data_IF_329596009982
#
_entry.id   IF_329596009982
#
_cell.length_a   1.000
_cell.length_b   1.000
_cell.length_c   1.000
_cell.angle_alpha   90.00
_cell.angle_beta   90.00
_cell.angle_gamma   90.00
#
_symmetry.space_group_name_H-M   'P 1'
#
loop_
_entity.id
_entity.type
_entity.pdbx_description
1 polymer ?
#
# COMPACT_ATOMS: atom_id res chain seq x y z
N UNK A 1 37.97 -51.67 -37.38
CA UNK A 1 38.51 -50.90 -36.11
C UNK A 1 37.73 -50.10 -36.14
N UNK A 2 36.28 -50.06 -35.40
CA UNK A 2 35.60 -48.90 -35.37
C UNK A 2 35.78 -47.99 -33.73
N UNK A 3 35.80 -46.92 -33.40
CA UNK A 3 36.12 -46.43 -32.56
C UNK A 3 34.70 -45.56 -32.36
N UNK A 4 33.84 -45.89 -31.31
CA UNK A 4 32.37 -44.91 -31.00
C UNK A 4 32.73 -43.80 -29.92
N UNK A 5 32.97 -42.55 -30.62
CA UNK A 5 33.11 -41.25 -29.59
C UNK A 5 31.44 -41.52 -28.83
N UNK A 6 31.47 -41.66 -27.55
CA UNK A 6 30.14 -40.69 -26.95
C UNK A 6 30.66 -39.59 -26.71
N UNK A 7 29.89 -38.68 -27.03
CA UNK A 7 29.48 -37.52 -26.35
C UNK A 7 28.44 -37.44 -25.05
N UNK A 8 28.65 -37.02 -24.16
CA UNK A 8 28.22 -37.13 -22.83
C UNK A 8 27.78 -35.79 -22.65
N UNK A 9 26.65 -35.25 -22.89
CA UNK A 9 25.61 -34.07 -23.03
C UNK A 9 25.58 -33.66 -21.73
N UNK A 10 26.27 -32.90 -20.92
CA UNK A 10 25.85 -32.30 -19.72
C UNK A 10 24.55 -31.00 -19.89
N UNK A 11 23.89 -31.60 -18.99
CA UNK A 11 22.63 -30.67 -19.04
C UNK A 11 22.59 -29.89 -17.54
N UNK A 12 22.98 -28.69 -17.77
CA UNK A 12 23.13 -27.75 -16.94
C UNK A 12 21.85 -26.52 -16.62
N UNK A 13 21.24 -27.40 -15.18
CA UNK A 13 20.03 -27.04 -14.55
C UNK A 13 20.31 -25.79 -13.97
N UNK A 14 20.04 -24.36 -14.91
CA UNK A 14 20.38 -23.08 -14.26
C UNK A 14 18.93 -23.11 -13.54
N UNK A 15 19.27 -23.62 -11.59
CA UNK A 15 18.03 -22.85 -11.20
C UNK A 15 17.86 -20.96 -10.83
N UNK A 16 17.31 -20.68 -11.28
CA UNK A 16 16.82 -19.02 -11.06
C UNK A 16 16.25 -19.25 -9.28
N UNK A 17 17.50 -18.94 -8.88
CA UNK A 17 16.45 -18.75 -7.39
C UNK A 17 16.23 -17.06 -7.45
N UNK A 18 15.35 -16.60 -7.87
CA UNK A 18 14.48 -15.64 -7.48
C UNK A 18 15.02 -14.70 -6.06
N UNK A 19 15.67 -14.45 -5.70
CA UNK A 19 15.69 -13.53 -4.36
C UNK A 19 14.90 -12.37 -4.55
N UNK A 20 13.64 -12.29 -4.45
CA UNK A 20 13.00 -11.28 -4.22
C UNK A 20 13.89 -10.12 -3.27
N UNK A 21 14.29 -9.10 -3.48
CA UNK A 21 14.98 -8.40 -3.03
C UNK A 21 13.73 -7.19 -1.93
N UNK A 22 14.59 -7.20 -0.98
CA UNK A 22 13.70 -6.41 0.32
C UNK A 22 13.40 -4.69 -0.99
N UNK A 23 11.95 -4.86 -0.57
CA UNK A 23 11.52 -3.58 -1.45
C UNK A 23 11.88 -2.17 -0.67
N UNK A 24 12.57 -1.79 -1.15
CA UNK A 24 13.33 -0.67 -0.26
C UNK A 24 12.37 0.66 -0.37
N UNK A 25 11.14 1.08 1.03
CA UNK A 25 11.14 2.02 1.08
C UNK A 25 11.49 3.30 0.42
N UNK A 26 11.27 4.10 -0.49
CA UNK A 26 12.08 5.40 -0.75
C UNK A 26 11.03 6.55 -0.13
N UNK A 27 11.98 7.66 0.39
CA UNK A 27 11.32 8.44 0.72
C UNK A 27 10.05 9.01 0.09
N UNK A 28 8.93 9.27 0.28
CA UNK A 28 8.01 10.52 -0.47
C UNK A 28 8.74 11.84 -0.33
N UNK A 29 8.48 12.86 -1.38
CA UNK A 29 8.38 13.97 -1.93
C UNK A 29 7.29 14.61 -1.63
N UNK A 30 6.41 14.13 -1.81
CA UNK A 30 4.92 15.00 -1.63
C UNK A 30 4.19 13.23 -1.52
N UNK A 31 2.71 14.36 -0.86
CA UNK A 31 1.63 13.79 -0.28
C UNK A 31 1.25 12.31 -1.03
N UNK A 32 0.85 12.94 -2.39
CA UNK A 32 0.56 11.86 -2.96
C UNK A 32 1.88 10.65 -3.40
N UNK A 33 2.88 10.73 -3.27
CA UNK A 33 4.34 9.77 -3.73
C UNK A 33 3.98 8.67 -2.44
N UNK A 34 3.93 9.66 -1.39
CA UNK A 34 3.52 8.91 0.10
C UNK A 34 1.71 7.77 -0.19
N UNK A 35 1.38 8.50 -0.78
CA UNK A 35 -0.25 7.15 -0.63
C UNK A 35 0.33 6.50 -1.83
N UNK A 36 0.78 6.96 -3.05
CA UNK A 36 0.87 5.89 -3.93
C UNK A 36 1.66 4.64 -3.70
N UNK A 37 2.90 5.11 -2.69
CA UNK A 37 3.88 4.15 -1.99
C UNK A 37 2.95 3.13 -1.38
N UNK A 38 2.63 3.54 -0.19
CA UNK A 38 1.84 3.05 0.50
C UNK A 38 0.91 2.21 -0.08
N UNK A 39 -0.01 2.40 -0.88
CA UNK A 39 -1.41 1.49 -1.61
C UNK A 39 -0.38 0.36 -2.40
N UNK A 40 0.64 0.76 -2.99
CA UNK A 40 1.43 0.09 -3.94
C UNK A 40 2.07 -1.19 -2.56
N UNK A 41 2.36 -1.01 -1.14
CA UNK A 41 2.88 -1.87 0.00
C UNK A 41 1.18 -2.94 0.40
N UNK A 42 0.31 -2.16 0.43
CA UNK A 42 -0.87 -2.53 0.32
C UNK A 42 -1.16 -3.93 -0.31
N UNK A 43 -1.45 -3.52 -2.31
CA UNK A 43 -1.14 -4.46 -3.02
C UNK A 43 -0.34 -5.63 -2.59
N UNK A 44 1.01 -5.03 -2.15
CA UNK A 44 2.46 -6.55 -2.39
C UNK A 44 1.87 -6.70 -1.24
N UNK A 45 0.98 -7.06 0.26
CA UNK A 45 0.71 -6.94 1.54
C UNK A 45 2.28 -7.05 2.38
N UNK A 46 2.69 -5.96 2.03
CA UNK A 46 3.95 -5.60 2.44
C UNK A 46 4.08 -5.18 3.86
N UNK A 47 3.62 -5.87 5.02
CA UNK A 47 2.87 -5.17 5.90
C UNK A 47 4.67 -4.13 6.88
N UNK A 48 5.74 -4.58 6.34
CA UNK A 48 6.91 -3.64 6.87
C UNK A 48 7.21 -2.38 6.14
N UNK A 49 7.14 -2.54 4.79
CA UNK A 49 7.15 -1.02 4.16
C UNK A 49 5.97 -0.17 4.33
N UNK A 50 4.56 -0.81 4.56
CA UNK A 50 3.39 -0.30 5.43
C UNK A 50 3.47 0.45 6.67
N UNK A 51 3.72 -0.27 7.28
CA UNK A 51 4.87 0.07 8.72
C UNK A 51 5.87 1.44 8.97
N UNK A 52 6.58 1.41 7.50
CA UNK A 52 7.69 2.19 7.37
C UNK A 52 7.07 3.56 6.75
N UNK A 53 5.79 3.53 6.17
CA UNK A 53 5.01 4.52 5.19
C UNK A 53 3.62 5.42 5.97
N UNK A 54 3.35 4.82 7.66
CA UNK A 54 2.25 5.00 8.12
C UNK A 54 3.21 5.29 9.83
N UNK A 55 2.51 6.47 10.48
CA UNK A 55 3.06 7.06 11.76
C UNK A 55 2.43 7.96 12.01
N UNK A 56 3.00 8.58 13.16
CA UNK A 56 2.67 9.99 13.89
C UNK A 56 3.23 10.96 13.16
N UNK A 57 3.69 12.06 13.85
CA UNK A 57 4.61 13.35 14.05
C UNK A 57 6.22 13.11 14.59
N UNK A 58 5.75 12.16 15.19
CA UNK A 58 7.06 11.25 15.50
C UNK A 58 7.59 10.94 14.46
N UNK A 59 7.36 10.38 13.17
CA UNK A 59 8.14 9.26 12.69
C UNK A 59 7.24 8.16 12.23
N UNK A 60 7.90 7.48 10.90
CA UNK A 60 6.98 5.78 10.75
C UNK A 60 6.79 4.96 11.97
N UNK A 61 5.67 4.25 11.80
CA UNK A 61 5.40 3.13 13.36
C UNK A 61 6.99 2.59 13.38
N UNK A 62 7.17 1.91 12.28
CA UNK A 62 8.16 0.72 12.03
C UNK A 62 9.66 1.27 13.16
N UNK A 63 9.79 3.00 13.16
CA UNK A 63 11.02 3.20 13.56
C UNK A 63 10.26 3.59 15.00
N UNK A 64 9.36 4.54 14.94
CA UNK A 64 8.90 4.89 16.71
C UNK A 64 8.68 3.97 17.26
N UNK A 65 7.83 2.85 17.07
CA UNK A 65 6.94 1.64 17.49
C UNK A 65 5.34 2.29 18.13
N UNK A 66 5.33 3.04 17.35
CA UNK A 66 4.27 4.22 18.13
C UNK A 66 2.96 4.30 16.71
N UNK A 67 1.49 4.08 17.29
CA UNK A 67 0.82 3.32 18.77
C UNK A 67 1.50 1.96 18.85
N UNK A 68 1.46 1.76 20.43
CA UNK A 68 1.81 0.64 20.56
C UNK A 68 1.06 -0.59 19.56
N UNK A 69 0.05 -1.13 19.28
CA UNK A 69 -0.80 -1.48 18.70
C UNK A 69 -0.59 -1.37 17.40
N UNK A 70 0.93 -0.46 16.80
CA UNK A 70 0.83 -0.62 15.39
C UNK A 70 0.79 -1.34 14.33
N UNK A 71 1.50 -2.63 14.40
CA UNK A 71 1.21 -3.94 13.91
C UNK A 71 -0.09 -4.74 13.61
N UNK A 72 -0.61 -4.40 14.83
CA UNK A 72 -2.21 -5.09 14.41
C UNK A 72 -2.86 -3.59 13.84
N UNK A 73 -2.82 -2.61 14.20
CA UNK A 73 -3.07 -1.40 12.69
C UNK A 73 -2.89 -1.07 11.58
N UNK A 74 -1.69 -1.87 11.15
CA UNK A 74 -1.08 -2.10 9.94
C UNK A 74 -2.08 -3.45 9.41
N UNK A 75 -2.16 -4.56 9.83
CA UNK A 75 -2.78 -5.59 9.35
C UNK A 75 -4.00 -5.34 9.16
N UNK A 76 -4.91 -4.24 9.92
CA UNK A 76 -6.44 -4.10 9.52
C UNK A 76 -6.39 -2.90 8.37
N UNK A 77 -5.21 -2.24 8.35
CA UNK A 77 -5.29 -1.10 7.33
C UNK A 77 -4.98 -2.41 5.88
N UNK A 78 -4.34 -3.12 5.96
CA UNK A 78 -3.88 -3.68 4.96
C UNK A 78 -5.29 -4.78 4.08
N UNK A 79 -6.08 -5.16 5.27
CA UNK A 79 -7.31 -6.17 5.06
C UNK A 79 -8.42 -5.23 4.58
N UNK A 80 -8.47 -3.68 5.08
CA UNK A 80 -9.21 -2.86 4.84
C UNK A 80 -9.28 -2.19 3.27
N UNK A 81 -7.80 -2.10 2.99
CA UNK A 81 -7.49 -1.19 1.77
C UNK A 81 -6.84 -2.57 0.83
N UNK A 82 -6.68 -3.52 0.65
CA UNK A 82 -6.96 -4.50 -0.14
C UNK A 82 -7.96 -4.42 -1.53
N UNK A 83 -6.98 -4.49 -2.65
CA UNK A 83 -8.21 -3.69 -4.02
C UNK A 83 -7.44 -4.13 -5.18
N UNK A 84 -8.05 -4.41 -6.26
CA UNK A 84 -7.59 -4.66 -7.50
C UNK A 84 -6.73 -3.36 -8.24
N UNK A 85 -7.56 -2.50 -8.19
CA UNK A 85 -6.54 -1.15 -8.66
C UNK A 85 -7.18 -0.23 -8.02
N UNK A 86 -6.38 1.60 -7.45
CA UNK A 86 -6.30 2.08 -7.11
C UNK A 86 -6.05 3.53 -7.87
N UNK A 87 -6.45 4.49 -7.13
CA UNK A 87 -5.81 6.06 -7.96
C UNK A 87 -6.33 6.96 -7.23
N UNK A 88 -5.34 8.07 -6.98
CA UNK A 88 -5.76 9.30 -6.00
C UNK A 88 -6.78 10.27 -7.19
N UNK A 89 -7.87 10.22 -6.52
CA UNK A 89 -8.63 11.39 -7.16
C UNK A 89 -8.57 13.06 -6.55
N UNK A 90 -7.60 13.29 -5.81
CA UNK A 90 -7.36 14.72 -5.22
C UNK A 90 -6.41 14.76 -4.41
N UNK A 91 -5.71 16.04 -3.75
CA UNK A 91 -4.48 16.16 -3.07
C UNK A 91 -4.55 17.56 -2.78
N UNK A 92 -5.03 17.52 -1.19
CA UNK A 92 -5.07 19.00 -1.48
C UNK A 92 -4.83 19.68 0.15
N UNK A 93 -4.27 20.36 0.34
CA UNK A 93 -3.93 20.96 2.34
C UNK A 93 -5.05 20.87 2.83
N UNK A 94 -4.44 20.61 4.15
CA UNK A 94 -5.91 20.89 5.14
C UNK A 94 -5.29 21.48 6.35
N UNK A 95 -5.59 22.51 6.56
CA UNK A 95 -5.04 23.69 7.30
C UNK A 95 -3.41 23.87 7.31
N UNK A 96 -2.85 23.24 6.45
CA UNK A 96 -1.59 23.40 6.22
C UNK A 96 -0.47 22.99 5.28
N UNK A 97 0.48 23.78 4.74
CA UNK A 97 1.62 23.17 3.61
C UNK A 97 2.11 21.82 4.42
N UNK A 98 1.90 20.94 5.30
CA UNK A 98 2.34 20.37 6.10
C UNK A 98 1.63 18.74 5.97
N UNK A 99 0.20 19.15 5.60
CA UNK A 99 -0.88 18.01 5.88
C UNK A 99 -1.44 18.29 4.42
N UNK A 100 -2.10 17.14 4.20
CA UNK A 100 -2.94 17.01 3.10
C UNK A 100 -3.81 16.23 3.41
N UNK A 101 -4.82 16.41 3.40
CA UNK A 101 -6.55 15.46 3.01
C UNK A 101 -6.10 14.61 1.09
N UNK A 102 -6.52 13.45 1.15
CA UNK A 102 -5.72 13.01 -0.48
C UNK A 102 -6.91 11.74 -0.38
N UNK A 103 -7.55 12.08 -1.52
CA UNK A 103 -8.61 10.93 -1.55
C UNK A 103 -7.98 10.37 -2.89
N UNK A 104 -8.45 8.94 -2.40
CA UNK A 104 -8.16 7.68 -3.13
C UNK A 104 -9.35 6.76 -3.24
N UNK A 105 -9.28 6.28 -4.84
CA UNK A 105 -10.42 5.09 -4.89
C UNK A 105 -9.85 4.34 -4.77
N UNK A 106 -10.81 3.09 -4.69
CA UNK A 106 -10.08 1.16 -4.08
C UNK A 106 -11.66 1.51 -5.09
N UNK A 107 -10.89 -0.08 -6.20
CA UNK A 107 -11.73 -0.77 -6.75
C UNK A 107 -11.95 -2.20 -6.56
N UNK A 108 -12.04 -2.80 -6.01
CA UNK A 108 -12.47 -4.67 -5.51
C UNK A 108 -13.78 -4.78 -6.14
N UNK A 109 -13.51 -5.70 -7.34
CA UNK A 109 -14.69 -6.77 -7.90
C UNK A 109 -15.38 -5.44 -8.84
N UNK A 110 -16.81 -5.43 -8.58
CA UNK A 110 -17.50 -4.64 -9.33
C UNK A 110 -17.76 -2.74 -8.34
N UNK A 111 -17.21 -3.36 -7.14
CA UNK A 111 -17.26 -1.98 -6.58
C UNK A 111 -16.56 -0.97 -6.17
N UNK A 112 -16.42 0.43 -6.42
CA UNK A 112 -15.75 1.36 -5.89
C UNK A 112 -16.10 2.18 -4.61
N UNK A 113 -15.03 2.45 -4.32
CA UNK A 113 -15.16 3.11 -2.76
C UNK A 113 -13.98 4.31 -3.05
N UNK A 114 -14.11 6.01 -2.12
CA UNK A 114 -13.17 6.80 -2.37
C UNK A 114 -13.18 7.24 -0.57
N UNK A 115 -11.54 6.92 -0.39
CA UNK A 115 -11.37 6.61 0.92
C UNK A 115 -10.41 7.99 1.26
N UNK A 116 -10.63 8.62 2.24
CA UNK A 116 -10.09 9.90 2.53
C UNK A 116 -8.47 9.44 3.52
N UNK A 117 -7.70 9.85 3.42
CA UNK A 117 -6.30 9.88 3.76
C UNK A 117 -5.77 11.04 4.32
N UNK A 118 -5.40 10.71 5.31
CA UNK A 118 -4.46 12.29 6.12
C UNK A 118 -3.25 12.26 6.00
N UNK A 119 -2.52 12.73 5.36
CA UNK A 119 -0.66 13.04 4.75
C UNK A 119 0.29 13.79 5.60
N UNK A 120 1.13 13.32 6.25
CA UNK A 120 1.44 14.54 7.03
C UNK A 120 3.04 14.87 6.69
N UNK A 121 3.30 15.63 6.39
CA UNK A 121 5.62 16.38 6.34
C UNK A 121 5.75 15.88 7.73
N UNK A 122 7.09 14.82 7.80
CA UNK A 122 7.63 15.27 8.65
C UNK A 122 8.84 16.34 8.85
N UNK A 123 9.36 17.04 9.82
CA UNK A 123 10.53 17.98 9.84
C UNK A 123 11.70 17.57 8.78
N UNK A 124 11.73 16.18 8.49
CA UNK A 124 12.84 16.21 7.74
C UNK A 124 12.62 16.34 6.27
N UNK A 125 11.12 16.43 5.88
CA UNK A 125 10.49 16.61 4.59
C UNK A 125 9.77 15.40 3.92
N UNK A 126 9.82 14.19 4.57
CA UNK A 126 9.70 13.29 4.16
C UNK A 126 7.88 13.17 4.50
N UNK A 127 7.55 12.62 3.62
CA UNK A 127 5.68 12.67 3.59
C UNK A 127 5.36 11.35 4.18
N UNK A 128 4.24 10.89 4.89
CA UNK A 128 3.93 9.93 5.46
C UNK A 128 2.20 9.37 5.75
N UNK A 129 1.85 8.68 5.35
CA UNK A 129 -0.27 8.65 5.72
C UNK A 129 0.39 8.57 7.38
N UNK A 130 -0.61 9.76 7.81
CA UNK A 130 -1.25 9.30 9.59
C UNK A 130 -2.33 8.99 9.77
N UNK A 131 -3.22 9.17 9.05
CA UNK A 131 -4.81 8.97 9.40
C UNK A 131 -5.45 8.20 7.74
N UNK A 132 -5.81 6.69 7.85
CA UNK A 132 -6.75 6.51 6.88
C UNK A 132 -8.38 6.49 7.49
N UNK A 133 -8.98 6.53 6.79
CA UNK A 133 -10.52 6.94 6.89
C UNK A 133 -11.02 5.15 6.27
N UNK A 134 -10.74 4.37 7.39
CA UNK A 134 -11.44 2.57 7.10
C UNK A 134 -12.56 2.39 6.83
N UNK A 135 -13.65 3.15 7.71
CA UNK A 135 -15.16 3.12 7.21
C UNK A 135 -15.70 3.55 5.99
N UNK A 136 -14.78 4.22 5.29
CA UNK A 136 -15.27 4.77 3.88
C UNK A 136 -14.74 3.51 2.99
N UNK A 137 -13.89 2.38 3.44
CA UNK A 137 -13.35 1.81 2.51
C UNK A 137 -14.02 0.60 2.30
N UNK A 138 -15.66 0.30 2.71
CA UNK A 138 -16.05 -0.79 2.25
C UNK A 138 -16.33 -1.55 3.51
N UNK A 139 -16.81 -3.04 3.77
CA UNK A 139 -16.38 -4.04 5.08
C UNK A 139 -15.96 -5.25 3.87
N UNK A 140 -14.83 -5.71 3.89
CA UNK A 140 -13.85 -6.40 3.27
C UNK A 140 -14.59 -7.91 3.05
N UNK A 141 -15.69 -8.34 4.81
CA UNK A 141 -15.82 -9.66 4.92
C UNK A 141 -17.28 -9.66 4.13
N UNK A 142 -18.09 -8.31 3.81
CA UNK A 142 -19.31 -8.16 2.91
C UNK A 142 -18.91 -8.73 1.25
N UNK A 143 -19.66 -9.54 0.42
CA UNK A 143 -19.69 -9.31 -0.79
C UNK A 143 -20.16 -7.91 -1.38
N UNK A 144 -19.43 -7.10 -2.21
CA UNK A 144 -19.69 -6.57 -3.23
C UNK A 144 -20.98 -6.52 -3.59
N UNK A 145 -22.10 -5.30 -3.69
CA UNK A 145 -23.27 -5.22 -4.04
C UNK A 145 -23.31 -3.98 -4.87
N UNK A 146 -23.08 -3.33 -6.15
CA UNK A 146 -22.80 -2.29 -7.36
C UNK A 146 -24.12 -1.48 -6.83
N UNK A 147 -25.54 -2.48 -6.58
CA UNK A 147 -26.95 -1.78 -6.63
C UNK A 147 -26.71 -0.81 -5.75
N UNK A 148 -26.15 -1.30 -4.34
CA UNK A 148 -26.36 -0.75 -2.92
C UNK A 148 -25.74 0.73 -2.65
N UNK A 149 -24.58 0.72 -3.70
CA UNK A 149 -23.75 2.13 -3.97
C UNK A 149 -24.26 3.31 -4.18
N UNK A 150 -25.04 2.65 -5.28
CA UNK A 150 -25.63 3.63 -6.27
C UNK A 150 -26.82 4.52 -5.39
N UNK A 151 -27.77 4.14 -4.37
CA UNK A 151 -28.80 4.73 -3.39
C UNK A 151 -27.94 5.78 -2.32
N UNK A 152 -26.92 5.66 -1.97
CA UNK A 152 -25.63 6.01 -1.17
C UNK A 152 -25.19 7.43 -1.26
N UNK A 153 -24.78 7.53 -2.81
CA UNK A 153 -24.82 9.04 -3.86
C UNK A 153 -25.46 9.96 -3.91
N UNK A 154 -26.91 9.41 -3.46
CA UNK A 154 -27.99 10.47 -3.84
C UNK A 154 -28.49 10.74 -2.16
N UNK A 155 -27.86 11.67 -1.55
CA UNK A 155 -28.13 11.87 -0.88
C UNK A 155 -27.03 13.08 -0.16
#
# INVERSE_FOLDING_TARGET
MNKRRWCAAALLLAACSGASAPATVHPANTASAAVQNFMRAVADSNLTAMAGLWGTTRGPAAKTRQPSDYERRIVVMQTYLSHDDSRILSDTPDGSDARHAVQVQLRRQACTWTVPFTVIQLTDGTWIINQVDLTAAGNPSRPCNPSAQDTSAAR
#
